data_IF_340929002661
#
_entry.id   IF_340929002661
#
_cell.length_a   1.000
_cell.length_b   1.000
_cell.length_c   1.000
_cell.angle_alpha   90.00
_cell.angle_beta   90.00
_cell.angle_gamma   90.00
#
_symmetry.space_group_name_H-M   'P 1'
#
loop_
_entity.id
_entity.type
_entity.pdbx_description
1 polymer ?
#
# COMPACT_ATOMS: atom_id res chain seq x y z
N UNK A 1 -15.77 -2.34 2.67
CA UNK A 1 -15.62 -1.55 3.99
C UNK A 1 -14.36 -2.33 4.88
N UNK A 2 -13.64 -1.96 5.45
CA UNK A 2 -12.58 -1.98 5.45
C UNK A 2 -11.43 -1.13 5.70
N UNK A 3 -11.32 0.10 6.62
CA UNK A 3 -9.98 0.41 6.36
C UNK A 3 -8.71 -0.29 7.19
N UNK A 4 -7.84 -0.09 6.68
CA UNK A 4 -6.65 -0.63 7.64
C UNK A 4 -6.09 0.33 8.85
N UNK A 5 -6.02 1.75 9.14
CA UNK A 5 -6.12 2.59 9.68
C UNK A 5 -7.36 1.73 11.20
N UNK A 6 -8.39 1.81 11.02
CA UNK A 6 -9.30 1.34 11.58
C UNK A 6 -8.46 -0.44 12.47
N UNK A 7 -8.03 -1.28 11.47
CA UNK A 7 -7.60 -2.33 12.15
C UNK A 7 -6.27 -2.43 12.84
N UNK A 8 -5.70 -1.27 12.31
CA UNK A 8 -4.41 -0.91 13.14
C UNK A 8 -5.01 -0.50 14.54
N UNK A 9 -5.80 0.44 14.40
CA UNK A 9 -6.25 1.00 16.05
C UNK A 9 -7.28 -0.45 16.76
N UNK A 10 -7.96 -1.15 15.68
CA UNK A 10 -7.92 -2.68 16.75
C UNK A 10 -7.19 -3.37 17.14
N UNK A 11 -6.06 -3.28 16.68
CA UNK A 11 -4.38 -4.07 17.10
C UNK A 11 -3.89 -3.54 18.61
N UNK A 12 -3.69 -2.10 18.23
CA UNK A 12 -2.95 -1.19 18.92
C UNK A 12 -4.00 -1.43 20.79
N UNK A 13 -5.23 -1.71 20.45
CA UNK A 13 -6.23 -1.47 21.36
C UNK A 13 -6.27 -3.10 22.12
N UNK A 14 -5.79 -3.59 21.85
CA UNK A 14 -5.38 -5.33 22.43
C UNK A 14 -6.65 -6.54 22.01
N UNK A 15 -7.23 -5.89 21.18
CA UNK A 15 -8.21 -6.99 20.58
C UNK A 15 -7.59 -8.35 19.46
N UNK A 16 -6.48 -8.60 19.21
CA UNK A 16 -5.91 -9.38 18.79
C UNK A 16 -4.69 -9.02 18.05
N UNK A 17 -4.30 -10.20 16.62
CA UNK A 17 -3.51 -9.93 15.58
C UNK A 17 -4.04 -10.12 14.26
N UNK A 18 -3.54 -9.21 13.38
CA UNK A 18 -4.19 -9.30 12.01
C UNK A 18 -2.88 -9.21 10.87
N UNK A 19 -3.11 -9.56 9.74
CA UNK A 19 -2.03 -9.36 8.71
C UNK A 19 -2.50 -8.17 7.99
N UNK A 20 -1.46 -7.31 7.97
CA UNK A 20 -1.75 -5.32 7.39
C UNK A 20 -0.25 -5.23 6.75
N UNK A 21 -0.67 -4.38 5.82
CA UNK A 21 0.21 -3.88 4.95
C UNK A 21 1.54 -3.07 5.95
N UNK A 22 2.58 -3.44 5.49
CA UNK A 22 3.41 -2.92 6.49
C UNK A 22 3.81 -1.63 6.05
N UNK A 23 3.36 -0.99 4.94
CA UNK A 23 2.94 0.43 4.53
C UNK A 23 1.58 0.90 5.24
N UNK A 24 0.43 0.19 5.59
CA UNK A 24 -0.55 0.96 6.48
C UNK A 24 -0.20 1.01 7.88
N UNK A 25 0.65 0.19 8.09
CA UNK A 25 1.16 0.27 10.02
C UNK A 25 2.86 0.71 10.13
N UNK A 26 3.03 1.30 9.20
CA UNK A 26 4.36 2.03 9.60
C UNK A 26 4.45 3.19 10.45
N UNK A 27 3.25 3.81 10.69
CA UNK A 27 3.08 4.89 11.64
C UNK A 27 2.95 4.42 12.89
N UNK A 28 2.41 3.28 13.08
CA UNK A 28 2.00 2.68 14.12
C UNK A 28 3.34 1.94 14.67
N UNK A 29 3.81 1.37 13.97
CA UNK A 29 5.22 1.09 13.94
C UNK A 29 6.29 1.62 14.68
N UNK A 30 6.17 2.73 14.03
CA UNK A 30 7.58 3.68 14.04
C UNK A 30 7.14 4.20 15.35
N UNK A 31 5.68 4.31 15.43
CA UNK A 31 4.85 4.95 17.14
C UNK A 31 5.31 4.06 18.74
N UNK A 32 5.56 2.33 17.47
CA UNK A 32 5.85 1.56 19.15
C UNK A 32 4.77 0.95 19.61
N UNK A 33 3.59 1.49 19.20
CA UNK A 33 2.17 0.70 19.70
C UNK A 33 2.24 -0.52 19.43
N UNK A 34 2.33 -1.05 17.83
CA UNK A 34 2.32 -2.30 17.91
C UNK A 34 3.49 -2.82 17.30
N UNK A 35 4.00 -4.43 16.98
CA UNK A 35 5.02 -4.64 16.84
C UNK A 35 4.89 -5.39 15.55
N UNK A 36 6.06 -5.83 14.72
CA UNK A 36 5.64 -7.08 13.63
C UNK A 36 6.42 -8.42 14.16
N UNK A 37 5.31 -9.13 13.99
CA UNK A 37 5.72 -10.45 14.34
C UNK A 37 5.81 -11.43 12.95
N UNK A 38 7.10 -12.16 12.37
CA UNK A 38 7.25 -12.76 11.48
C UNK A 38 7.00 -13.97 11.40
N UNK A 39 6.01 -14.34 10.26
CA UNK A 39 5.29 -15.94 10.68
C UNK A 39 6.45 -16.85 9.54
N UNK A 40 6.73 -17.55 9.99
CA UNK A 40 7.96 -18.95 9.95
C UNK A 40 7.39 -19.14 8.75
N UNK A 41 7.94 -19.43 7.59
CA UNK A 41 7.80 -20.39 5.98
C UNK A 41 6.50 -19.22 5.33
N UNK A 42 6.32 -17.91 5.22
CA UNK A 42 5.00 -17.63 4.73
C UNK A 42 5.98 -15.96 4.55
N UNK A 43 5.72 -15.32 3.31
CA UNK A 43 6.06 -14.28 2.41
C UNK A 43 4.70 -13.28 2.20
N UNK A 44 4.25 -12.36 2.65
CA UNK A 44 2.88 -12.26 2.24
C UNK A 44 3.47 -10.99 1.15
N UNK A 45 3.58 -11.28 0.06
CA UNK A 45 3.35 -10.52 -1.04
C UNK A 45 2.21 -9.88 -1.68
N UNK A 46 2.13 -8.34 -1.87
CA UNK A 46 0.79 -7.73 -2.63
C UNK A 46 1.33 -6.75 -3.69
N UNK A 47 1.33 -7.36 -4.76
CA UNK A 47 1.64 -6.31 -6.00
C UNK A 47 0.36 -5.46 -6.05
N UNK A 48 0.81 -4.21 -5.99
CA UNK A 48 0.06 -2.93 -6.61
C UNK A 48 -0.47 -2.99 -8.31
N UNK A 49 -1.62 -2.65 -8.43
CA UNK A 49 -1.58 -2.05 -9.76
C UNK A 49 -2.42 -0.43 -10.23
N UNK A 50 -2.19 -0.02 -11.48
CA UNK A 50 -2.15 1.06 -11.51
C UNK A 50 -3.12 0.64 -12.90
N UNK A 51 -4.80 1.21 -13.04
CA UNK A 51 -5.81 0.52 -14.12
C UNK A 51 -6.19 2.19 -14.52
N UNK A 52 -6.45 1.86 -15.55
CA UNK A 52 -7.10 3.06 -16.13
C UNK A 52 -8.09 2.53 -17.04
N UNK A 53 -8.87 3.19 -17.32
CA UNK A 53 -9.88 2.97 -18.45
C UNK A 53 -9.41 3.67 -19.53
N UNK A 54 -9.29 2.43 -20.92
CA UNK A 54 -8.86 3.11 -22.40
C UNK A 54 -10.41 3.87 -22.95
N UNK A 55 -10.15 5.33 -23.11
CA UNK A 55 -10.95 6.11 -23.75
C UNK A 55 -11.01 6.67 -24.90
N UNK A 56 -11.90 7.14 -25.89
CA UNK A 56 -11.65 6.83 -27.14
C UNK A 56 -10.96 8.74 -27.11
N UNK A 57 -11.59 8.90 -26.63
CA UNK A 57 -10.95 10.29 -26.61
C UNK A 57 -10.28 10.55 -24.66
N UNK A 58 -8.92 10.95 -24.62
CA UNK A 58 -8.57 10.84 -23.22
C UNK A 58 -8.75 12.14 -22.23
N UNK A 59 -9.32 11.87 -21.20
CA UNK A 59 -9.42 12.85 -20.32
C UNK A 59 -7.79 13.52 -19.69
N UNK A 60 -7.81 14.77 -20.03
CA UNK A 60 -6.46 15.45 -19.83
C UNK A 60 -6.25 15.08 -18.44
N UNK A 61 -6.99 14.95 -17.37
CA UNK A 61 -6.29 14.82 -15.68
C UNK A 61 -5.87 13.61 -15.31
N UNK A 62 -6.89 12.43 -16.13
CA UNK A 62 -6.14 11.21 -16.05
C UNK A 62 -5.22 11.22 -17.10
N UNK A 63 -5.27 11.92 -17.75
CA UNK A 63 -3.32 11.68 -19.10
C UNK A 63 -2.43 12.22 -18.05
N UNK A 64 -2.28 13.26 -17.56
CA UNK A 64 -1.81 14.05 -16.18
C UNK A 64 -1.07 13.17 -15.53
N UNK A 65 -2.11 12.63 -14.76
CA UNK A 65 -1.78 11.95 -13.36
C UNK A 65 -1.03 10.35 -13.82
N UNK A 66 -1.83 10.35 -15.07
CA UNK A 66 -0.96 8.80 -15.34
C UNK A 66 0.59 8.96 -15.84
N UNK A 67 0.75 10.29 -16.82
CA UNK A 67 2.11 10.69 -16.91
C UNK A 67 2.59 11.35 -15.63
N UNK A 68 2.67 11.57 -14.48
CA UNK A 68 3.21 12.03 -13.41
C UNK A 68 3.36 10.63 -12.72
N UNK A 69 2.65 9.56 -12.72
CA UNK A 69 3.33 8.21 -12.03
C UNK A 69 4.27 7.27 -12.77
N UNK A 70 4.37 8.17 -14.25
CA UNK A 70 5.28 7.20 -15.02
C UNK A 70 6.23 7.95 -15.48
N UNK A 71 6.53 9.01 -14.95
CA UNK A 71 7.75 10.45 -14.99
C UNK A 71 9.06 9.12 -14.77
N UNK A 72 10.05 9.31 -15.86
CA UNK A 72 11.31 8.46 -15.60
C UNK A 72 12.02 8.93 -14.26
N UNK A 73 11.66 10.30 -13.48
CA UNK A 73 11.90 9.99 -11.86
C UNK A 73 11.38 9.27 -10.86
N UNK A 74 10.29 8.68 -11.07
CA UNK A 74 9.80 7.57 -10.50
C UNK A 74 9.86 6.42 -10.61
N UNK A 75 10.67 5.94 -11.39
CA UNK A 75 11.03 4.27 -11.95
C UNK A 75 11.51 3.36 -10.71
N UNK A 76 11.93 3.93 -9.45
CA UNK A 76 11.88 3.14 -8.66
C UNK A 76 11.20 3.30 -7.49
N UNK A 77 9.79 4.44 -7.58
CA UNK A 77 8.65 3.87 -6.88
C UNK A 77 8.10 2.43 -7.60
N UNK A 78 7.89 2.72 -9.18
CA UNK A 78 7.76 1.67 -9.40
C UNK A 78 8.23 0.22 -9.62
N UNK A 79 9.44 0.15 -9.58
CA UNK A 79 10.13 -1.22 -8.93
C UNK A 79 10.19 -1.68 -8.13
N UNK A 80 9.15 -1.05 -6.40
CA UNK A 80 9.59 -1.62 -6.20
C UNK A 80 8.00 -2.32 -5.59
N UNK A 81 6.57 -2.20 -6.81
CA UNK A 81 5.75 -2.70 -7.11
C UNK A 81 6.29 -4.53 -7.53
N UNK A 82 7.47 -4.22 -8.54
CA UNK A 82 7.63 -5.52 -8.85
C UNK A 82 8.24 -6.77 -8.10
N UNK A 83 8.83 -6.51 -6.64
CA UNK A 83 9.62 -7.11 -5.77
C UNK A 83 8.52 -7.94 -4.87
#
# INVERSE_FOLDING_TARGET
IGNAEAIVKTVEAGFGVSLISSLAASWALDCKTIIKVPISGVDFRRKAYMVRKKLKIPNRVVGTFWGFVHHPGNTDLLSLAET
#
